data_IF_098913417886
#
_entry.id   IF_098913417886
#
_cell.length_a   1.000
_cell.length_b   1.000
_cell.length_c   1.000
_cell.angle_alpha   90.00
_cell.angle_beta   90.00
_cell.angle_gamma   90.00
#
_symmetry.space_group_name_H-M   'P 1'
#
loop_
_entity.id
_entity.type
_entity.pdbx_description
1 polymer ?
#
# COMPACT_ATOMS: atom_id res chain seq x y z
N UNK A 1 25.84 -14.00 -45.80
CA UNK A 1 24.75 -14.19 -44.87
C UNK A 1 25.11 -14.65 -43.60
N UNK A 2 24.75 -13.28 -42.30
CA UNK A 2 25.24 -14.20 -40.98
C UNK A 2 24.35 -14.85 -40.37
N UNK A 3 24.40 -15.62 -39.79
CA UNK A 3 23.35 -16.69 -38.89
C UNK A 3 23.25 -16.00 -37.54
N UNK A 4 21.66 -15.35 -37.47
CA UNK A 4 21.14 -14.80 -36.17
C UNK A 4 21.34 -16.11 -35.33
N UNK A 5 22.17 -16.35 -34.34
CA UNK A 5 21.74 -16.87 -32.84
C UNK A 5 20.87 -16.22 -32.05
N UNK A 6 19.59 -16.83 -31.77
CA UNK A 6 18.86 -16.39 -30.94
C UNK A 6 19.64 -16.96 -29.77
N UNK A 7 19.64 -16.11 -28.85
CA UNK A 7 19.87 -16.74 -27.12
C UNK A 7 18.10 -16.73 -26.73
N UNK A 8 18.28 -17.78 -26.57
CA UNK A 8 17.28 -18.52 -25.71
C UNK A 8 17.34 -18.40 -24.07
N UNK A 9 16.86 -17.23 -23.52
CA UNK A 9 16.83 -16.81 -22.09
C UNK A 9 16.04 -18.14 -21.47
N UNK A 10 16.86 -18.71 -20.91
CA UNK A 10 16.39 -19.73 -19.56
C UNK A 10 16.02 -19.15 -18.50
N UNK A 11 14.72 -18.69 -18.65
CA UNK A 11 14.17 -18.12 -16.84
C UNK A 11 14.53 -19.10 -16.23
N UNK A 12 15.78 -19.23 -15.33
CA UNK A 12 15.15 -21.04 -14.31
C UNK A 12 14.45 -20.34 -13.22
N UNK A 13 12.97 -20.74 -13.38
CA UNK A 13 12.68 -20.93 -12.02
C UNK A 13 13.08 -21.16 -10.78
N UNK A 14 13.61 -20.47 -9.80
CA UNK A 14 13.78 -21.02 -8.50
C UNK A 14 12.61 -21.40 -7.86
N UNK A 15 12.14 -22.81 -8.42
CA UNK A 15 10.58 -22.89 -7.57
C UNK A 15 11.70 -23.11 -6.19
N UNK A 16 11.11 -22.37 -5.08
CA UNK A 16 10.97 -22.58 -3.99
C UNK A 16 10.33 -24.01 -3.17
N UNK A 17 10.79 -24.81 -3.15
CA UNK A 17 10.37 -26.52 -2.90
C UNK A 17 9.66 -25.87 -1.26
N UNK A 18 8.30 -25.31 -1.24
CA UNK A 18 8.13 -25.28 0.39
C UNK A 18 7.61 -26.62 0.01
N UNK A 19 8.05 -27.95 0.86
CA UNK A 19 7.49 -28.87 0.83
C UNK A 19 6.70 -29.18 1.39
N UNK A 20 5.22 -29.72 1.19
CA UNK A 20 3.90 -29.93 1.97
C UNK A 20 4.52 -30.66 3.04
N UNK A 21 4.65 -29.59 4.26
CA UNK A 21 4.19 -29.98 5.39
C UNK A 21 3.02 -29.40 5.93
N UNK A 22 2.30 -30.29 6.36
CA UNK A 22 0.94 -30.30 6.62
C UNK A 22 0.08 -28.31 7.31
N UNK A 23 -0.72 -28.29 6.18
CA UNK A 23 -1.85 -27.24 5.73
C UNK A 23 -1.38 -25.57 5.69
N UNK A 24 -0.22 -25.69 5.53
CA UNK A 24 0.29 -24.27 5.19
C UNK A 24 -1.01 -23.92 3.76
N UNK A 25 -1.86 -22.86 3.36
CA UNK A 25 -1.86 -22.42 2.27
C UNK A 25 -1.32 -21.35 2.20
N UNK A 26 -0.67 -20.85 1.20
CA UNK A 26 -0.10 -20.01 0.49
C UNK A 26 -0.82 -19.67 -1.25
N UNK A 27 -1.38 -18.50 -1.33
CA UNK A 27 -1.84 -18.09 -2.33
C UNK A 27 -1.78 -16.66 -3.17
N UNK A 28 -0.70 -16.75 -4.20
CA UNK A 28 -0.49 -15.96 -5.14
C UNK A 28 -1.51 -15.46 -5.59
N UNK A 29 -1.70 -13.89 -5.81
CA UNK A 29 -2.33 -12.85 -6.38
C UNK A 29 -2.11 -12.47 -7.66
N UNK A 30 -3.23 -12.22 -8.67
CA UNK A 30 -2.63 -11.87 -9.81
C UNK A 30 -2.25 -10.41 -10.22
N UNK A 31 -1.24 -9.74 -9.29
CA UNK A 31 -1.07 -8.24 -8.88
C UNK A 31 -0.14 -7.71 -10.15
N UNK A 32 0.11 -6.65 -9.97
CA UNK A 32 1.39 -5.81 -11.04
C UNK A 32 1.64 -4.73 -10.05
N UNK A 33 3.23 -3.99 -10.37
CA UNK A 33 3.39 -2.82 -9.59
C UNK A 33 3.75 -2.31 -10.59
N UNK A 34 3.58 -1.10 -10.10
CA UNK A 34 4.07 0.67 -10.77
C UNK A 34 4.56 1.16 -9.54
N UNK A 35 5.85 1.77 -9.57
CA UNK A 35 6.70 2.90 -8.66
C UNK A 35 6.05 2.23 -7.56
N UNK A 36 6.20 1.41 -7.07
CA UNK A 36 6.11 0.23 -5.54
C UNK A 36 4.70 0.34 -5.60
N UNK A 37 3.82 0.89 -6.17
CA UNK A 37 2.49 1.23 -5.80
C UNK A 37 1.78 -0.51 -6.48
N UNK A 38 0.97 -1.10 -5.71
CA UNK A 38 0.26 -2.58 -6.05
C UNK A 38 -1.03 -2.67 -6.61
N UNK A 39 -1.20 -2.94 -7.34
CA UNK A 39 -2.51 -3.55 -8.44
C UNK A 39 -2.65 -4.55 -8.50
N UNK A 40 -4.15 -5.01 -8.57
CA UNK A 40 -4.69 -6.34 -8.17
C UNK A 40 -5.31 -6.56 -9.70
N UNK A 41 -5.31 -7.77 -9.96
CA UNK A 41 -5.64 -7.56 -11.97
C UNK A 41 -6.35 -8.53 -11.89
N UNK A 42 -8.20 -8.46 -11.80
CA UNK A 42 -8.89 -9.54 -12.03
C UNK A 42 -9.19 -9.88 -13.06
N UNK A 43 -9.02 -10.94 -13.62
CA UNK A 43 -9.87 -11.84 -14.80
C UNK A 43 -11.49 -11.66 -15.11
N UNK A 44 -11.77 -11.34 -15.96
CA UNK A 44 -13.42 -11.22 -16.25
C UNK A 44 -13.50 -11.78 -16.98
N UNK A 45 -14.70 -12.28 -17.61
CA UNK A 45 -15.49 -12.90 -18.63
C UNK A 45 -14.99 -12.38 -19.86
N UNK A 46 -14.62 -12.80 -21.10
CA UNK A 46 -14.90 -11.90 -22.01
C UNK A 46 -13.49 -11.59 -22.23
N UNK A 47 -12.31 -11.60 -21.76
CA UNK A 47 -10.93 -11.74 -21.96
C UNK A 47 -10.67 -10.25 -21.09
N UNK A 48 -11.75 -9.03 -20.51
CA UNK A 48 -11.22 -8.07 -19.97
C UNK A 48 -10.44 -8.15 -18.62
N UNK A 49 -10.43 -6.99 -17.70
CA UNK A 49 -9.26 -7.43 -16.46
C UNK A 49 -10.10 -6.21 -15.79
N UNK A 50 -10.54 -7.06 -14.44
CA UNK A 50 -10.82 -5.47 -13.40
C UNK A 50 -9.38 -5.09 -12.53
N UNK A 51 -8.92 -4.08 -12.79
CA UNK A 51 -8.06 -3.23 -12.22
C UNK A 51 -8.29 -2.59 -10.79
N UNK A 52 -7.92 -3.27 -9.44
CA UNK A 52 -8.07 -2.78 -8.69
C UNK A 52 -6.79 -2.54 -7.95
N UNK A 53 -6.93 -1.13 -7.15
CA UNK A 53 -5.91 -0.21 -6.53
C UNK A 53 -5.59 -0.86 -5.47
N UNK A 54 -4.64 -1.37 -5.03
CA UNK A 54 -4.05 -2.20 -3.50
C UNK A 54 -3.93 -0.89 -2.10
N UNK A 55 -4.72 -0.48 -1.29
CA UNK A 55 -4.42 0.97 -0.38
C UNK A 55 -5.12 0.48 1.29
N UNK A 56 -3.92 -0.01 2.18
CA UNK A 56 -4.00 -0.03 3.36
C UNK A 56 -4.23 0.79 4.47
N UNK A 57 -4.26 2.01 3.49
CA UNK A 57 -4.89 3.22 3.96
C UNK A 57 -6.33 3.73 3.31
N UNK A 58 -6.68 3.54 2.66
CA UNK A 58 -8.07 3.64 1.83
C UNK A 58 -9.13 2.96 2.15
N UNK A 59 -10.39 3.34 1.74
CA UNK A 59 -11.51 2.47 1.94
C UNK A 59 -12.11 1.19 0.54
N UNK A 60 -12.40 -0.26 0.45
CA UNK A 60 -13.25 0.07 -0.47
C UNK A 60 -14.34 0.51 -1.47
N UNK A 61 -13.33 0.90 -2.71
CA UNK A 61 -14.39 1.55 -3.68
C UNK A 61 -14.49 1.17 -4.83
N UNK A 62 -15.50 1.78 -5.75
CA UNK A 62 -15.43 1.48 -7.31
C UNK A 62 -15.53 2.59 -8.18
N UNK A 63 -14.42 2.28 -9.36
CA UNK A 63 -14.96 3.84 -10.46
C UNK A 63 -15.85 3.61 -11.04
N UNK A 64 -16.35 4.34 -11.88
CA UNK A 64 -17.24 4.43 -12.86
C UNK A 64 -16.62 3.38 -13.97
N UNK A 65 -15.43 3.34 -14.58
CA UNK A 65 -14.65 2.50 -15.37
C UNK A 65 -15.13 0.83 -14.89
N UNK A 66 -14.60 0.53 -13.78
CA UNK A 66 -15.14 -0.46 -13.05
C UNK A 66 -16.45 -1.47 -12.93
N UNK A 67 -17.21 -0.09 -12.88
CA UNK A 67 -18.94 -0.49 -13.08
C UNK A 67 -19.50 -0.75 -14.56
N UNK A 68 -18.52 -0.06 -15.20
CA UNK A 68 -18.58 -0.53 -16.81
C UNK A 68 -18.58 -1.82 -17.45
N UNK A 69 -17.20 -2.24 -16.51
CA UNK A 69 -16.88 -3.55 -17.05
C UNK A 69 -17.67 -4.84 -16.05
N UNK A 70 -18.39 -4.41 -15.26
CA UNK A 70 -19.14 -5.39 -14.19
C UNK A 70 -20.69 -5.22 -15.27
N UNK A 71 -20.85 -4.45 -15.41
CA UNK A 71 -22.44 -4.28 -16.52
C UNK A 71 -22.93 -3.76 -15.25
N UNK A 72 -22.83 -2.75 -14.08
CA UNK A 72 -23.44 -2.35 -13.14
C UNK A 72 -23.86 -1.02 -13.85
N UNK A 73 -25.18 -1.01 -13.79
CA UNK A 73 -25.74 0.62 -13.76
C UNK A 73 -25.95 1.60 -12.21
N UNK A 74 -25.22 2.41 -11.89
CA UNK A 74 -25.07 2.98 -10.86
C UNK A 74 -26.72 3.74 -10.65
N UNK A 75 -27.80 3.26 -9.44
CA UNK A 75 -28.68 3.80 -9.24
C UNK A 75 -28.66 5.25 -8.93
N UNK A 76 -29.45 6.06 -9.85
CA UNK A 76 -29.19 8.11 -8.55
C UNK A 76 -29.61 8.00 -7.35
N UNK A 77 -30.66 7.30 -6.84
CA UNK A 77 -30.62 7.26 -5.92
C UNK A 77 -29.55 6.17 -4.46
N UNK A 78 -28.78 5.62 -4.66
CA UNK A 78 -27.88 5.03 -4.10
C UNK A 78 -25.75 5.93 -4.51
N UNK A 79 -25.59 6.84 -3.93
CA UNK A 79 -24.13 6.53 -3.83
C UNK A 79 -23.36 5.29 -3.04
N UNK A 80 -24.20 4.48 -2.82
CA UNK A 80 -23.70 3.41 -2.32
C UNK A 80 -24.44 2.39 -3.06
N UNK A 81 -23.90 2.03 -4.42
CA UNK A 81 -24.41 0.76 -4.93
C UNK A 81 -23.60 -0.60 -4.89
N UNK A 82 -24.45 -1.20 -4.08
CA UNK A 82 -23.48 -2.48 -3.62
C UNK A 82 -23.35 -3.73 -4.49
N UNK A 83 -21.78 -3.23 -4.71
CA UNK A 83 -21.20 -3.99 -5.93
C UNK A 83 -20.73 -4.89 -5.13
N UNK A 84 -21.58 -6.26 -5.45
CA UNK A 84 -20.87 -7.79 -5.33
C UNK A 84 -19.52 -8.15 -5.61
N UNK A 85 -18.39 -8.54 -5.13
CA UNK A 85 -17.16 -8.91 -5.86
C UNK A 85 -17.14 -10.41 -5.36
N UNK A 86 -17.89 -10.96 -4.56
CA UNK A 86 -17.44 -11.91 -3.75
C UNK A 86 -17.44 -13.07 -4.82
N UNK A 87 -18.26 -13.44 -5.60
CA UNK A 87 -18.40 -14.50 -6.57
C UNK A 87 -17.27 -14.42 -7.86
N UNK A 88 -16.77 -12.94 -8.15
CA UNK A 88 -15.50 -13.01 -8.67
C UNK A 88 -14.34 -12.96 -8.67
N UNK A 89 -14.16 -12.87 -6.76
CA UNK A 89 -13.13 -13.27 -6.34
C UNK A 89 -13.09 -14.68 -6.00
N UNK A 90 -14.37 -15.33 -5.58
CA UNK A 90 -14.20 -16.98 -5.56
C UNK A 90 -13.45 -17.01 -6.54
N UNK A 91 -14.43 -17.05 -7.58
CA UNK A 91 -13.89 -17.59 -8.87
C UNK A 91 -11.77 -17.62 -9.63
N UNK A 92 -11.78 -16.63 -9.03
CA UNK A 92 -10.54 -16.05 -9.30
C UNK A 92 -9.47 -16.13 -8.13
N UNK A 93 -10.34 -16.91 -7.12
CA UNK A 93 -9.32 -17.84 -5.79
C UNK A 93 -8.44 -16.17 -4.85
N UNK A 94 -9.49 -15.19 -5.31
CA UNK A 94 -8.97 -14.34 -4.33
C UNK A 94 -9.66 -14.03 -3.04
N UNK A 95 -8.95 -13.64 -2.09
CA UNK A 95 -9.91 -13.44 -0.75
C UNK A 95 -10.87 -12.63 -0.86
N UNK A 96 -12.15 -12.75 -0.43
CA UNK A 96 -13.20 -11.98 -0.34
C UNK A 96 -12.66 -11.16 0.56
N UNK A 97 -13.40 -9.38 0.34
CA UNK A 97 -13.24 -8.29 2.38
C UNK A 97 -14.40 -9.13 2.79
N UNK A 98 -14.07 -8.41 4.23
CA UNK A 98 -14.19 -8.62 5.22
C UNK A 98 -15.97 -7.57 5.10
N UNK A 99 -16.16 -6.25 4.96
CA UNK A 99 -17.20 -5.76 4.34
C UNK A 99 -17.40 -5.83 3.00
N UNK A 100 -18.30 -6.51 2.65
CA UNK A 100 -18.76 -6.23 1.28
C UNK A 100 -19.47 -5.44 0.35
N UNK A 101 -19.59 -4.30 0.82
CA UNK A 101 -19.87 -3.16 0.46
C UNK A 101 -19.13 -2.33 -0.23
N UNK A 102 -18.96 -1.80 -1.93
CA UNK A 102 -17.86 -0.80 -2.31
C UNK A 102 -18.79 0.27 -2.74
N UNK A 103 -17.96 1.03 -2.22
CA UNK A 103 -18.40 3.15 -2.31
C UNK A 103 -18.44 3.17 -4.17
N UNK A 104 -19.02 3.70 -4.33
CA UNK A 104 -19.15 4.37 -5.63
C UNK A 104 -18.39 6.18 -5.97
N UNK A 105 -17.78 5.81 -6.87
CA UNK A 105 -17.05 7.23 -6.79
C UNK A 105 -17.19 7.73 -8.25
N UNK A 106 -18.11 8.63 -8.70
CA UNK A 106 -17.52 9.39 -9.66
C UNK A 106 -16.98 10.13 -10.01
N UNK A 107 -15.25 9.72 -10.67
CA UNK A 107 -14.38 10.32 -10.86
C UNK A 107 -13.96 9.32 -12.22
N UNK A 108 -13.41 10.64 -12.84
CA UNK A 108 -13.37 10.49 -14.40
C UNK A 108 -11.68 10.04 -15.33
N UNK A 109 -10.63 10.02 -14.44
CA UNK A 109 -9.23 10.25 -14.79
C UNK A 109 -8.24 9.21 -14.07
N UNK A 110 -9.05 7.82 -13.96
CA UNK A 110 -8.44 6.60 -13.30
C UNK A 110 -7.32 5.77 -14.46
N UNK A 111 -6.76 5.52 -13.66
CA UNK A 111 -5.59 4.54 -13.77
C UNK A 111 -6.00 3.02 -13.33
N UNK A 112 -6.66 2.88 -12.27
CA UNK A 112 -7.60 1.54 -12.42
C UNK A 112 -9.18 1.67 -12.16
N UNK A 113 -9.61 0.58 -11.76
CA UNK A 113 -11.27 0.31 -12.14
C UNK A 113 -11.64 0.97 -10.67
N UNK A 114 -11.03 0.69 -8.96
CA UNK A 114 -11.58 0.54 -7.70
C UNK A 114 -10.66 0.14 -7.22
N UNK A 115 -10.85 0.78 -5.75
CA UNK A 115 -9.53 -0.22 -4.86
C UNK A 115 -10.11 -0.54 -3.56
N UNK A 116 -8.85 -1.29 -3.50
CA UNK A 116 -9.20 -2.44 -2.27
C UNK A 116 -8.40 -1.70 -0.79
N UNK A 117 -8.98 -1.36 -0.12
CA UNK A 117 -8.99 -0.58 1.20
C UNK A 117 -8.68 -1.74 2.27
N UNK A 118 -8.44 -1.01 3.54
CA UNK A 118 -8.68 -2.05 4.53
C UNK A 118 -9.68 -2.67 4.74
N UNK A 119 -10.78 -2.57 4.89
CA UNK A 119 -11.70 -3.85 4.45
C UNK A 119 -11.50 -4.88 3.67
N UNK A 120 -10.89 -4.97 2.92
CA UNK A 120 -10.08 -6.02 2.12
C UNK A 120 -8.54 -6.61 3.13
N UNK A 121 -7.97 -5.92 3.74
CA UNK A 121 -7.27 -6.60 4.33
C UNK A 121 -7.22 -6.83 5.42
N UNK A 122 -8.47 -6.60 6.15
CA UNK A 122 -8.81 -6.92 7.24
C UNK A 122 -8.84 -7.94 7.61
N UNK A 123 -8.70 -8.69 8.57
CA UNK A 123 -8.68 -10.49 9.21
C UNK A 123 -7.79 -11.41 8.50
N UNK A 124 -6.63 -10.77 7.63
CA UNK A 124 -6.37 -11.98 6.82
C UNK A 124 -4.73 -11.41 7.15
N UNK A 125 -3.68 -12.05 6.38
CA UNK A 125 -2.22 -12.12 6.72
C UNK A 125 -1.77 -11.91 5.48
N UNK A 126 -1.00 -11.25 4.80
CA UNK A 126 -0.18 -10.79 3.30
C UNK A 126 0.71 -10.57 3.68
N UNK A 127 1.57 -11.34 2.50
CA UNK A 127 2.99 -11.16 2.19
C UNK A 127 2.92 -10.74 0.77
N UNK A 128 4.00 -9.66 0.88
CA UNK A 128 4.10 -8.51 -0.01
C UNK A 128 5.85 -8.58 -0.03
N UNK A 129 6.14 -9.09 -1.48
CA UNK A 129 7.51 -9.28 -1.98
C UNK A 129 7.54 -8.07 -2.89
N UNK A 130 8.16 -7.19 -2.61
CA UNK A 130 8.47 -5.86 -3.56
C UNK A 130 10.10 -6.35 -4.11
N UNK A 131 10.71 -6.88 -3.84
CA UNK A 131 11.51 -7.83 -4.47
C UNK A 131 11.44 -7.99 -5.67
N UNK A 132 10.51 -8.91 -5.61
CA UNK A 132 9.94 -10.20 -6.66
C UNK A 132 8.75 -9.34 -7.68
N UNK A 133 8.18 -8.31 -6.98
CA UNK A 133 6.62 -7.65 -7.18
C UNK A 133 5.96 -9.09 -7.28
N UNK A 134 5.36 -9.46 -5.99
CA UNK A 134 4.61 -10.78 -5.95
C UNK A 134 4.01 -10.32 -4.30
N UNK A 135 2.58 -10.67 -4.54
CA UNK A 135 1.79 -10.53 -3.04
C UNK A 135 1.22 -11.91 -3.25
N UNK A 136 1.10 -12.24 -1.81
CA UNK A 136 0.29 -13.93 -1.35
C UNK A 136 -0.85 -13.54 -0.38
N UNK A 137 -2.16 -14.48 -0.23
CA UNK A 137 -2.58 -14.36 1.15
C UNK A 137 -2.21 -15.73 1.84
N UNK A 138 -1.78 -15.57 2.98
CA UNK A 138 -1.06 -16.78 3.89
C UNK A 138 -2.86 -17.06 4.65
N UNK A 139 -3.00 -18.39 5.09
CA UNK A 139 -3.81 -18.58 5.87
C UNK A 139 -3.08 -18.99 7.13
N UNK A 140 -2.01 -18.99 7.07
CA UNK A 140 -1.26 -19.45 8.41
C UNK A 140 0.01 -19.46 7.72
N UNK A 141 0.93 -19.11 8.89
CA UNK A 141 2.64 -19.86 8.99
C UNK A 141 3.17 -20.13 10.01
N UNK A 142 4.59 -20.99 10.02
CA UNK A 142 5.36 -21.04 11.12
C UNK A 142 5.97 -20.38 11.28
N UNK A 143 6.88 -19.13 12.32
CA UNK A 143 7.51 -18.34 12.44
C UNK A 143 9.17 -19.16 12.31
N UNK A 144 9.11 -20.15 12.46
CA UNK A 144 10.66 -21.29 12.60
C UNK A 144 10.87 -21.80 11.46
N UNK A 145 9.76 -21.71 10.27
CA UNK A 145 10.45 -21.41 8.68
C UNK A 145 10.60 -20.01 8.43
N UNK A 146 10.13 -19.27 9.00
CA UNK A 146 11.14 -17.94 8.46
C UNK A 146 12.30 -17.39 9.15
N UNK A 147 12.82 -16.86 7.98
CA UNK A 147 13.62 -15.93 8.34
C UNK A 147 13.19 -14.37 8.47
N UNK A 148 13.04 -14.19 9.72
CA UNK A 148 12.43 -13.28 10.38
C UNK A 148 13.17 -11.98 10.95
N UNK A 149 13.82 -10.91 10.27
CA UNK A 149 14.85 -9.97 10.42
C UNK A 149 14.26 -9.43 11.80
N UNK A 150 13.16 -8.20 11.32
CA UNK A 150 12.50 -7.46 12.46
C UNK A 150 10.89 -7.82 12.98
N UNK A 151 10.40 -7.84 13.51
CA UNK A 151 9.01 -7.73 14.52
C UNK A 151 8.56 -6.33 14.34
N UNK A 152 7.95 -5.84 13.60
CA UNK A 152 7.04 -4.51 14.24
C UNK A 152 5.92 -4.62 14.71
N UNK A 153 5.19 -3.89 15.96
CA UNK A 153 3.66 -3.95 16.34
C UNK A 153 2.92 -3.00 15.25
N UNK A 154 2.14 -3.70 15.08
CA UNK A 154 0.69 -2.68 14.36
C UNK A 154 -0.21 -2.51 15.21
N UNK A 155 -0.99 -1.25 15.59
CA UNK A 155 -1.50 -0.87 16.14
C UNK A 155 -2.80 -1.03 15.65
N UNK A 156 -4.16 -0.65 16.15
CA UNK A 156 -5.62 -0.59 15.62
C UNK A 156 -6.47 -0.14 16.62
N UNK A 157 -7.22 1.31 16.31
CA UNK A 157 -8.47 1.48 17.13
C UNK A 157 -9.48 0.52 17.67
N UNK A 158 -9.29 0.20 18.60
CA UNK A 158 -10.15 -0.86 19.61
C UNK A 158 -11.50 0.30 20.09
N UNK A 159 -12.63 -0.37 19.70
CA UNK A 159 -13.91 -0.03 20.14
C UNK A 159 -14.51 -0.27 21.77
N UNK A 160 -15.50 0.29 22.06
CA UNK A 160 -15.71 -0.13 23.67
C UNK A 160 -15.67 -1.39 23.99
N UNK A 161 -16.22 -2.36 22.81
CA UNK A 161 -16.73 -3.87 23.17
C UNK A 161 -14.80 -4.85 23.11
N UNK A 162 -13.62 -3.95 22.65
CA UNK A 162 -12.41 -4.83 22.68
C UNK A 162 -11.96 -4.98 21.29
N UNK A 163 -12.92 -4.88 19.88
CA UNK A 163 -12.80 -5.34 19.19
C UNK A 163 -12.64 -4.28 18.07
N UNK A 164 -11.33 -4.57 17.22
CA UNK A 164 -10.87 -3.32 15.88
C UNK A 164 -11.99 -2.80 15.22
N UNK A 165 -12.26 -1.65 15.44
CA UNK A 165 -13.39 -0.64 15.07
C UNK A 165 -12.95 -0.47 13.84
N UNK A 166 -11.62 -0.14 13.10
CA UNK A 166 -11.79 0.01 11.82
C UNK A 166 -10.26 -0.68 11.63
N UNK A 167 -9.97 -0.96 10.16
CA UNK A 167 -8.32 -1.77 10.15
C UNK A 167 -7.27 -0.76 9.40
N UNK A 168 -7.61 0.30 9.57
CA UNK A 168 -6.45 1.17 9.39
C UNK A 168 -5.04 0.89 10.50
N UNK A 169 -4.18 0.56 10.11
CA UNK A 169 -2.69 -0.25 10.40
C UNK A 169 -1.77 1.28 10.96
N UNK A 170 -1.91 1.04 11.82
CA UNK A 170 -0.68 2.28 12.89
C UNK A 170 0.67 1.34 12.64
N UNK A 171 1.80 2.51 12.58
CA UNK A 171 2.79 2.35 12.82
C UNK A 171 3.91 3.20 13.64
N UNK A 172 4.67 2.56 14.42
CA UNK A 172 5.88 3.61 14.88
C UNK A 172 7.30 3.45 14.27
N UNK A 173 7.90 4.33 14.06
CA UNK A 173 9.48 4.52 13.16
C UNK A 173 10.03 5.84 14.10
N UNK A 174 11.20 5.82 13.93
CA UNK A 174 12.10 6.80 14.12
C UNK A 174 12.60 7.57 13.17
N UNK A 175 12.39 8.39 13.32
CA UNK A 175 13.49 9.39 12.44
C UNK A 175 13.79 10.77 12.89
N UNK A 176 15.62 10.68 12.92
CA UNK A 176 15.97 11.65 13.35
C UNK A 176 15.87 11.89 15.21
N UNK A 177 15.83 10.48 15.86
CA UNK A 177 15.66 10.38 17.03
C UNK A 177 14.03 11.11 17.50
N UNK A 178 13.40 11.30 16.78
CA UNK A 178 12.13 11.33 17.40
C UNK A 178 11.15 10.32 16.86
N UNK A 179 10.25 9.38 17.96
CA UNK A 179 9.67 8.79 17.76
C UNK A 179 8.03 9.35 16.78
N UNK A 180 7.45 8.77 15.75
CA UNK A 180 6.40 9.14 15.41
C UNK A 180 5.60 8.34 14.81
N UNK A 181 4.19 8.15 15.06
CA UNK A 181 3.20 8.04 14.87
C UNK A 181 2.57 7.69 13.84
N UNK A 182 2.78 6.41 12.35
CA UNK A 182 1.88 6.91 11.21
C UNK A 182 0.96 5.65 10.62
N UNK A 183 0.50 5.97 10.10
CA UNK A 183 -0.36 5.36 9.23
C UNK A 183 0.66 4.36 8.03
N UNK A 184 0.24 3.33 8.42
CA UNK A 184 1.15 2.30 7.48
C UNK A 184 0.15 2.16 5.51
N UNK A 185 0.41 2.95 5.04
CA UNK A 185 -0.31 3.14 3.76
C UNK A 185 0.81 2.63 2.44
N UNK A 186 0.39 1.48 2.19
CA UNK A 186 0.88 1.11 0.58
C UNK A 186 0.13 1.53 -0.58
N UNK A 187 -0.59 2.40 -0.30
CA UNK A 187 -1.28 3.65 -1.32
C UNK A 187 -1.12 4.88 -1.70
N UNK A 188 -0.05 5.33 -0.45
CA UNK A 188 0.38 7.04 -0.39
C UNK A 188 1.20 7.00 -1.68
N UNK A 189 0.68 8.21 -2.69
CA UNK A 189 0.93 8.18 -3.90
C UNK A 189 1.19 10.07 -4.01
N UNK A 190 2.29 10.20 -4.64
CA UNK A 190 2.23 11.64 -5.26
C UNK A 190 2.03 11.49 -7.00
N UNK A 191 1.70 12.74 -7.29
CA UNK A 191 1.95 12.44 -8.80
C UNK A 191 3.35 14.03 -9.22
N UNK A 192 4.34 13.37 -9.00
CA UNK A 192 5.54 14.07 -9.23
C UNK A 192 5.64 15.30 -10.33
N UNK A 193 6.21 16.83 -9.90
CA UNK A 193 6.22 17.57 -10.54
C UNK A 193 7.55 17.73 -11.42
N UNK A 194 8.07 18.04 -13.13
CA UNK A 194 9.37 17.78 -13.08
C UNK A 194 10.78 17.77 -12.23
N UNK A 195 10.36 18.95 -11.60
CA UNK A 195 11.60 19.04 -10.73
C UNK A 195 11.93 17.69 -10.09
N UNK A 196 10.57 17.21 -9.02
CA UNK A 196 10.93 16.23 -8.45
C UNK A 196 11.03 14.43 -8.99
N UNK A 197 10.74 14.56 -10.61
CA UNK A 197 11.05 14.01 -11.18
C UNK A 197 12.58 13.50 -11.62
N UNK A 198 13.06 15.14 -11.62
CA UNK A 198 14.55 14.97 -11.98
C UNK A 198 15.22 14.95 -10.36
N UNK A 199 15.04 15.29 -9.48
CA UNK A 199 15.45 15.15 -8.47
C UNK A 199 15.72 13.90 -7.64
N UNK A 200 14.60 12.40 -7.95
CA UNK A 200 14.60 11.89 -7.40
C UNK A 200 14.45 10.78 -8.40
N UNK A 201 14.75 10.73 -9.76
CA UNK A 201 15.27 9.90 -10.61
C UNK A 201 13.55 8.69 -11.03
N UNK A 202 12.59 9.24 -11.00
CA UNK A 202 11.07 8.59 -10.63
C UNK A 202 10.34 10.31 -11.29
N UNK A 203 9.51 8.71 -12.02
CA UNK A 203 8.14 9.53 -13.31
C UNK A 203 6.97 9.70 -12.61
N UNK A 204 5.91 10.25 -13.21
CA UNK A 204 4.78 10.18 -13.45
C UNK A 204 3.95 10.01 -11.54
N UNK A 205 2.87 9.44 -11.04
CA UNK A 205 2.45 8.44 -10.28
C UNK A 205 3.66 7.71 -9.28
N UNK A 206 3.77 8.29 -8.33
CA UNK A 206 5.07 7.50 -7.61
C UNK A 206 4.13 7.46 -5.97
N UNK A 207 5.09 6.11 -5.20
CA UNK A 207 5.18 6.04 -4.06
C UNK A 207 5.46 6.46 -3.31
N UNK A 208 4.64 7.28 -2.22
CA UNK A 208 5.22 8.32 -1.65
C UNK A 208 4.86 8.08 -0.34
N UNK A 209 5.55 8.90 1.31
CA UNK A 209 5.36 8.83 2.49
C UNK A 209 4.39 10.53 2.58
N UNK A 210 3.70 10.26 3.66
CA UNK A 210 3.13 11.62 3.90
C UNK A 210 3.74 12.29 5.47
N UNK A 211 4.31 13.49 5.30
CA UNK A 211 4.16 14.04 6.82
C UNK A 211 3.61 15.34 6.96
N UNK A 212 3.31 15.80 8.16
CA UNK A 212 2.39 16.89 8.77
C UNK A 212 3.00 18.32 8.33
N UNK A 213 2.91 18.85 8.35
CA UNK A 213 3.30 20.20 8.01
C UNK A 213 4.13 21.14 8.84
N UNK A 214 3.74 20.79 10.62
CA UNK A 214 4.75 20.89 11.46
C UNK A 214 6.08 20.81 11.47
N UNK A 215 5.53 19.19 11.24
CA UNK A 215 6.76 17.80 11.31
C UNK A 215 8.01 18.71 10.06
N UNK A 216 7.37 18.61 9.12
CA UNK A 216 8.08 18.71 7.64
C UNK A 216 8.63 20.29 8.06
N UNK A 217 8.43 21.52 8.17
CA UNK A 217 8.89 22.72 8.56
C UNK A 217 9.49 22.53 9.55
N UNK A 218 9.82 21.22 10.81
CA UNK A 218 11.04 21.86 11.62
C UNK A 218 12.04 21.11 11.14
N UNK A 219 11.98 20.05 10.09
CA UNK A 219 12.83 19.35 9.42
C UNK A 219 13.43 19.96 8.52
N UNK A 220 13.10 20.49 8.29
CA UNK A 220 13.31 21.93 6.71
C UNK A 220 14.78 22.83 7.43
N UNK A 221 14.01 23.41 8.62
CA UNK A 221 14.81 24.55 9.38
C UNK A 221 15.86 23.55 10.37
N UNK A 222 15.89 21.88 10.67
CA UNK A 222 16.89 21.53 11.38
C UNK A 222 17.83 20.79 10.55
N UNK A 223 17.76 20.24 9.63
CA UNK A 223 18.18 19.83 8.13
C UNK A 223 18.72 20.52 6.91
N UNK A 224 19.22 21.74 6.57
CA UNK A 224 18.86 22.26 5.80
C UNK A 224 19.87 21.91 4.67
N UNK A 225 20.56 20.34 4.87
CA UNK A 225 21.03 19.53 4.21
C UNK A 225 20.19 18.52 3.56
N UNK A 226 18.97 18.35 3.95
CA UNK A 226 18.29 17.69 3.28
C UNK A 226 17.45 18.00 2.23
N UNK A 227 17.38 17.21 1.23
CA UNK A 227 17.05 17.64 0.23
C UNK A 227 15.47 18.09 0.11
N UNK A 228 14.71 19.41 -0.12
CA UNK A 228 13.20 19.66 -0.32
C UNK A 228 13.01 20.23 -2.09
N UNK A 229 12.32 19.31 -2.25
CA UNK A 229 12.02 19.50 -3.88
C UNK A 229 10.64 20.53 -3.37
N UNK A 230 10.64 22.32 -3.40
CA UNK A 230 9.27 22.83 -3.47
C UNK A 230 8.79 22.53 -4.88
N UNK A 231 6.99 22.34 -4.58
CA UNK A 231 5.73 22.38 -5.28
C UNK A 231 6.06 20.68 -5.86
N UNK A 232 6.93 19.82 -5.12
CA UNK A 232 7.33 18.79 -5.70
C UNK A 232 5.92 17.73 -6.05
N UNK A 233 5.19 17.93 -5.42
CA UNK A 233 3.60 16.82 -5.20
C UNK A 233 2.77 17.70 -6.06
N UNK A 234 2.33 17.32 -7.23
CA UNK A 234 1.53 18.02 -7.89
C UNK A 234 -0.78 17.39 -8.19
N UNK A 235 -0.64 16.41 -7.20
CA UNK A 235 -1.64 15.64 -7.24
C UNK A 235 -2.92 16.42 -6.85
N UNK A 236 -2.57 17.54 -5.35
CA UNK A 236 -3.29 18.58 -5.04
C UNK A 236 -3.98 19.66 -5.69
N UNK A 237 -4.79 20.21 -5.91
CA UNK A 237 -5.02 21.80 -6.51
C UNK A 237 -3.73 22.59 -6.50
N UNK A 238 -3.13 22.74 -4.90
CA UNK A 238 -1.91 23.55 -4.43
C UNK A 238 -0.97 22.46 -4.79
N UNK A 239 0.20 22.52 -4.95
CA UNK A 239 1.51 21.77 -5.43
C UNK A 239 2.29 22.09 -4.27
N UNK A 240 2.79 20.45 -3.54
CA UNK A 240 2.97 20.59 -2.31
C UNK A 240 4.42 19.90 -1.95
N UNK A 241 5.79 20.69 -1.37
CA UNK A 241 6.58 19.99 -0.99
C UNK A 241 6.93 19.28 -0.75
N UNK A 242 8.06 18.03 -1.58
CA UNK A 242 8.73 16.85 -1.07
C UNK A 242 10.28 17.00 -0.17
N UNK A 243 10.50 16.57 0.67
CA UNK A 243 11.27 16.75 1.40
C UNK A 243 12.18 14.71 1.18
N UNK A 244 13.58 14.64 0.97
CA UNK A 244 14.21 13.67 1.19
C UNK A 244 15.12 13.55 2.51
N UNK A 245 14.20 12.26 3.14
CA UNK A 245 14.65 12.06 4.79
C UNK A 245 15.62 11.01 4.38
N UNK A 246 16.97 11.18 4.88
CA UNK A 246 18.19 10.00 4.35
C UNK A 246 17.99 8.58 5.31
N UNK A 247 17.20 8.85 5.88
CA UNK A 247 17.09 7.33 7.15
C UNK A 247 15.56 7.80 8.12
N UNK A 248 15.36 5.93 8.01
CA UNK A 248 14.01 5.66 8.77
C UNK A 248 14.17 4.56 9.27
N UNK A 249 14.46 4.24 10.52
CA UNK A 249 14.02 2.92 11.29
C UNK A 249 12.64 2.75 11.23
N UNK A 250 12.82 1.98 10.97
CA UNK A 250 11.47 0.89 11.14
C UNK A 250 11.61 -0.54 11.63
N UNK A 251 11.45 -0.38 13.14
CA UNK A 251 12.10 -1.59 14.17
C UNK A 251 13.40 -1.27 13.93
N UNK A 252 14.30 -2.64 14.22
CA UNK A 252 16.02 -2.24 13.77
C UNK A 252 16.37 -2.02 12.88
N UNK A 253 15.23 -1.95 11.71
CA UNK A 253 15.52 -1.81 10.25
C UNK A 253 15.99 -0.35 9.72
N UNK A 254 16.81 0.39 9.39
CA UNK A 254 16.72 1.45 8.83
C UNK A 254 16.60 1.45 7.19
N UNK A 255 16.02 2.32 6.39
CA UNK A 255 15.80 2.75 5.37
C UNK A 255 15.89 3.87 5.18
N UNK A 256 16.18 4.07 3.78
CA UNK A 256 16.42 5.54 2.85
C UNK A 256 17.37 5.43 1.97
N UNK A 257 16.92 6.48 1.27
CA UNK A 257 16.53 8.05 1.66
C UNK A 257 14.65 7.60 1.24
N UNK A 258 13.84 8.04 2.20
CA UNK A 258 12.61 8.52 1.79
C UNK A 258 12.11 9.67 1.68
N UNK A 259 11.50 9.48 0.95
CA UNK A 259 10.42 10.41 0.15
C UNK A 259 8.64 11.07 0.91
N UNK A 260 9.33 12.47 1.64
CA UNK A 260 7.99 12.64 2.51
C UNK A 260 7.11 14.08 1.87
N UNK A 261 6.05 13.63 1.10
CA UNK A 261 4.90 14.77 0.61
C UNK A 261 4.74 15.97 1.79
N UNK A 262 4.27 16.94 2.14
CA UNK A 262 3.89 17.95 2.82
C UNK A 262 2.30 17.57 3.13
N UNK A 263 1.46 17.62 4.45
CA UNK A 263 0.38 17.89 4.12
C UNK A 263 -0.07 18.61 5.53
N UNK A 264 -1.29 19.34 5.21
CA UNK A 264 -1.87 19.69 6.53
C UNK A 264 -1.67 19.78 7.60
N UNK A 265 -1.61 19.91 8.81
CA UNK A 265 -1.69 18.98 9.93
C UNK A 265 -2.82 19.02 10.14
N UNK A 266 -4.74 19.83 9.84
CA UNK A 266 -5.74 19.12 9.54
C UNK A 266 -6.00 17.57 9.17
N UNK A 267 -5.47 17.56 8.36
CA UNK A 267 -5.57 15.91 7.89
C UNK A 267 -5.37 14.80 8.72
N UNK A 268 -4.20 15.18 9.61
CA UNK A 268 -3.61 13.86 10.67
C UNK A 268 -4.38 13.83 11.79
N UNK A 269 -4.87 15.12 12.50
CA UNK A 269 -5.57 15.32 13.39
C UNK A 269 -7.19 14.92 13.84
N UNK A 270 -7.95 15.09 11.68
CA UNK A 270 -8.78 14.52 11.76
C UNK A 270 -8.99 12.79 11.51
N UNK A 271 -7.85 12.66 11.14
CA UNK A 271 -7.38 10.62 11.08
C UNK A 271 -7.72 10.24 12.34
N UNK A 272 -6.48 10.82 12.78
CA UNK A 272 -6.19 10.36 14.74
C UNK A 272 -7.52 10.04 15.41
N UNK A 273 -8.34 11.46 15.42
CA UNK A 273 -9.28 11.50 16.24
C UNK A 273 -10.77 10.70 15.83
N UNK A 274 -10.81 10.46 14.46
CA UNK A 274 -11.93 9.57 14.02
C UNK A 274 -11.35 8.19 13.77
N UNK A 275 -10.05 8.13 13.45
CA UNK A 275 -9.98 6.70 12.63
C UNK A 275 -8.82 6.19 13.33
N UNK A 276 -7.69 6.62 13.78
CA UNK A 276 -6.32 5.82 14.69
C UNK A 276 -6.59 5.88 16.46
N UNK A 277 -5.75 4.62 16.90
CA UNK A 277 -5.72 4.92 18.34
C UNK A 277 -5.15 5.34 18.42
N UNK A 278 -4.12 6.09 18.03
CA UNK A 278 -3.41 7.57 18.69
C UNK A 278 -3.32 8.20 17.50
N UNK A 279 -2.53 9.75 17.81
CA UNK A 279 -1.97 10.62 17.15
C UNK A 279 -0.64 10.33 16.62
N UNK A 280 -1.38 10.14 15.15
CA UNK A 280 -0.50 10.33 14.00
C UNK A 280 0.14 11.39 13.33
N UNK A 281 1.12 11.99 12.82
CA UNK A 281 2.36 12.83 12.29
C UNK A 281 2.06 12.74 10.62
N UNK A 282 1.50 11.41 10.61
CA UNK A 282 2.05 11.28 9.16
C UNK A 282 1.39 9.99 8.67
N UNK A 283 1.92 9.66 6.85
CA UNK A 283 1.80 7.97 6.80
C UNK A 283 2.84 7.57 5.87
N UNK A 284 3.38 6.48 5.92
CA UNK A 284 4.23 5.06 5.72
C UNK A 284 4.08 4.99 4.53
N UNK A 285 4.36 5.56 3.08
CA UNK A 285 4.08 4.77 2.37
C UNK A 285 4.86 3.32 1.34
N UNK A 286 4.71 2.98 0.34
CA UNK A 286 5.50 2.05 -0.13
C UNK A 286 6.73 2.24 -1.06
N UNK A 287 7.27 3.58 -1.07
CA UNK A 287 8.63 4.21 -1.25
C UNK A 287 9.55 3.55 0.27
N UNK A 288 8.89 3.67 1.53
CA UNK A 288 9.71 3.17 1.78
C UNK A 288 9.63 1.70 2.81
N UNK A 289 8.14 1.52 2.60
CA UNK A 289 7.63 -0.53 2.84
C UNK A 289 8.73 -1.58 2.13
N UNK A 290 8.98 -0.75 0.50
CA UNK A 290 9.77 -1.44 -0.85
C UNK A 290 11.29 -1.81 -0.18
N UNK A 291 12.12 -1.05 0.39
CA UNK A 291 13.10 -1.29 1.03
C UNK A 291 13.47 -2.07 1.87
N UNK A 292 12.00 -2.57 2.70
CA UNK A 292 12.43 -3.82 3.38
C UNK A 292 12.21 -5.09 2.18
N UNK A 293 12.35 -5.35 1.49
CA UNK A 293 12.09 -5.76 0.61
C UNK A 293 11.05 -7.45 0.66
N UNK A 294 11.17 -7.79 1.49
CA UNK A 294 9.16 -8.96 1.88
C UNK A 294 8.99 -8.51 3.28
N UNK A 295 7.74 -8.13 3.06
CA UNK A 295 7.19 -8.14 4.38
C UNK A 295 5.81 -9.12 4.72
N UNK A 296 5.48 -9.40 5.82
CA UNK A 296 4.39 -10.07 6.57
C UNK A 296 3.67 -8.53 7.13
N UNK A 297 2.61 -8.44 6.49
CA UNK A 297 1.58 -7.60 7.12
C UNK A 297 0.05 -8.57 7.65
N UNK A 298 -0.04 -9.27 9.25
CA UNK A 298 -0.50 -10.01 9.50
C UNK A 298 -1.50 -9.37 10.95
N UNK A 299 -2.73 -8.93 10.01
CA UNK A 299 -3.88 -8.20 10.56
C UNK A 299 -4.28 -8.66 12.01
N UNK A 300 -4.16 -10.38 12.21
CA UNK A 300 -4.69 -11.17 13.31
C UNK A 300 -3.74 -10.90 14.63
N UNK A 301 -2.54 -11.07 14.05
CA UNK A 301 -1.47 -11.16 15.12
C UNK A 301 -1.11 -9.64 15.58
N UNK A 302 -1.57 -8.58 14.70
CA UNK A 302 -1.40 -6.97 14.76
C UNK A 302 -0.06 -6.75 15.00
N UNK A 303 0.69 -7.13 13.40
CA UNK A 303 1.92 -7.01 13.43
C UNK A 303 2.46 -7.11 12.27
N UNK A 304 3.72 -6.40 11.75
CA UNK A 304 4.64 -6.35 10.43
C UNK A 304 5.51 -7.41 10.92
N UNK A 305 6.18 -8.13 10.11
CA UNK A 305 7.47 -8.60 9.74
C UNK A 305 7.80 -8.47 8.57
N UNK A 306 8.96 -8.25 8.70
CA UNK A 306 10.47 -8.18 7.85
C UNK A 306 10.81 -9.16 7.69
N UNK A 307 11.44 -9.99 6.45
CA UNK A 307 11.60 -11.25 5.97
C UNK A 307 13.41 -10.75 5.54
N UNK A 308 14.49 -11.59 6.08
CA UNK A 308 15.33 -11.63 5.17
C UNK A 308 15.70 -11.67 3.98
#
# INVERSE_FOLDING_TARGET
MPVRVTKLLLITLMSWSFGPTNGQSIKALPVSFSANLIYLNIPLPDNDTLVMYLDTGGKNFMYKSGLKKLEIRPTRKNLHSRVRLDEIFLQNSIPVSYKKDLYFLNDKDNTCDGMLGREWYANKIWLIDYRNQQMFAIESYSEEILSISATIPVSFRIDTSGSISNHLPGVQVVIDGDTLSMLLDTGAQAQLSDQATSAFNQSGTSSISFIDQSTFDKWEQLHPDWRVVKGGDTSLRVAEDIIEVPGVNIGDTVVGPVYFAKRADQNFVVMSNNFMDQQITGALGANALSQLGQIILDYPQQRLLVLE
#
